data_IF_837453203858
#
_entry.id   IF_837453203858
#
_cell.length_a   1.000
_cell.length_b   1.000
_cell.length_c   1.000
_cell.angle_alpha   90.00
_cell.angle_beta   90.00
_cell.angle_gamma   90.00
#
_symmetry.space_group_name_H-M   'P 1'
#
loop_
_entity.id
_entity.type
_entity.pdbx_description
1 polymer ?
#
# COMPACT_ATOMS: atom_id res chain seq x y z
N UNK A 1 -1.19 9.16 2.16
CA UNK A 1 -0.56 7.83 2.40
C UNK A 1 -0.42 7.84 3.79
N UNK A 2 0.62 8.90 4.69
CA UNK A 2 0.81 8.86 6.06
C UNK A 2 -0.38 9.04 6.86
N UNK A 3 -1.31 10.26 6.14
CA UNK A 3 -2.66 10.66 7.19
C UNK A 3 -3.95 9.71 6.60
N UNK A 4 -3.25 8.50 5.86
CA UNK A 4 -4.43 8.16 5.49
C UNK A 4 -4.60 6.34 5.84
N UNK A 5 -3.76 5.96 5.37
CA UNK A 5 -2.95 4.14 5.81
C UNK A 5 -3.31 3.67 6.98
N UNK A 6 -1.94 4.64 7.68
CA UNK A 6 -1.83 4.21 9.12
C UNK A 6 -2.89 4.33 9.85
N UNK A 7 -3.25 6.03 10.09
CA UNK A 7 -4.39 6.16 11.36
C UNK A 7 -6.04 5.11 11.17
N UNK A 8 -6.00 4.87 9.98
CA UNK A 8 -7.22 3.77 10.02
C UNK A 8 -7.24 2.71 9.98
N UNK A 9 -5.74 2.01 9.49
CA UNK A 9 -5.81 0.23 9.91
C UNK A 9 -4.94 0.46 11.12
N UNK A 10 -4.73 1.12 12.15
CA UNK A 10 -4.15 1.09 13.59
C UNK A 10 -5.35 1.13 14.33
N UNK A 11 -6.21 1.33 13.73
CA UNK A 11 -8.26 1.64 14.68
C UNK A 11 -8.42 0.30 14.58
N UNK A 12 -7.98 -0.63 13.59
CA UNK A 12 -8.36 -1.74 13.53
C UNK A 12 -7.72 -3.13 14.04
N UNK A 13 -6.45 -2.67 14.07
CA UNK A 13 -5.26 -4.07 14.68
C UNK A 13 -5.94 -4.01 16.39
N UNK A 14 -6.35 -5.32 16.74
CA UNK A 14 -6.64 -5.43 18.26
C UNK A 14 -5.64 -5.41 19.01
N UNK A 15 -3.79 -5.66 18.40
CA UNK A 15 -2.71 -5.48 19.65
C UNK A 15 -1.79 -4.74 18.19
N UNK A 16 -0.87 -3.87 18.98
CA UNK A 16 0.38 -2.73 18.28
C UNK A 16 0.96 -3.50 18.11
N UNK A 17 1.23 -4.76 18.03
CA UNK A 17 2.78 -5.83 18.33
C UNK A 17 2.59 -6.25 16.71
N UNK A 18 1.19 -6.50 16.11
CA UNK A 18 1.36 -6.62 14.65
C UNK A 18 2.04 -6.29 13.25
N UNK A 19 2.53 -6.48 12.13
CA UNK A 19 3.33 -6.10 11.26
C UNK A 19 2.32 -5.86 10.25
N UNK A 20 1.82 -5.18 9.80
CA UNK A 20 0.99 -4.07 8.31
C UNK A 20 2.16 -4.59 7.31
N UNK A 21 1.77 -5.38 6.04
CA UNK A 21 1.83 -5.29 4.79
C UNK A 21 1.33 -4.44 3.88
N UNK A 22 1.94 -3.23 3.51
CA UNK A 22 1.39 -2.22 2.42
C UNK A 22 2.07 -2.69 0.99
N UNK A 23 1.20 -2.69 0.20
CA UNK A 23 1.55 -3.18 -1.20
C UNK A 23 1.04 -1.76 -2.13
N UNK A 24 2.15 -1.85 -2.61
CA UNK A 24 2.20 0.05 -3.74
C UNK A 24 2.63 -0.20 -4.74
N UNK A 25 1.24 0.68 -5.45
CA UNK A 25 1.86 0.43 -7.25
C UNK A 25 2.95 0.91 -7.45
N UNK A 26 3.94 -0.13 -8.29
CA UNK A 26 5.29 0.56 -8.38
C UNK A 26 5.76 1.58 -9.57
N UNK A 27 5.10 2.89 -9.15
CA UNK A 27 5.15 4.08 -9.32
C UNK A 27 5.82 5.02 -8.25
N UNK A 28 7.20 4.90 -8.01
CA UNK A 28 8.24 5.66 -7.13
C UNK A 28 8.01 6.50 -6.61
N UNK A 29 6.58 7.69 -7.03
CA UNK A 29 6.68 8.85 -6.45
C UNK A 29 6.27 8.77 -4.92
N UNK A 30 5.66 7.69 -4.53
CA UNK A 30 5.44 7.30 -3.06
C UNK A 30 6.76 6.70 -2.48
N UNK A 31 7.50 6.78 -2.29
CA UNK A 31 8.91 6.35 -1.76
C UNK A 31 9.83 7.36 -0.84
N UNK A 32 9.60 8.27 -0.78
CA UNK A 32 10.19 9.20 -0.12
C UNK A 32 11.00 8.68 1.35
N UNK A 33 12.64 9.39 1.38
CA UNK A 33 12.86 9.38 2.82
C UNK A 33 11.84 8.91 4.28
N UNK A 34 11.20 10.01 4.32
CA UNK A 34 10.63 10.34 5.26
C UNK A 34 9.48 9.28 5.30
N UNK A 35 8.72 8.92 4.50
CA UNK A 35 7.57 7.88 4.09
C UNK A 35 8.61 6.42 4.67
N UNK A 36 9.36 6.40 4.17
CA UNK A 36 10.11 4.94 4.83
C UNK A 36 9.89 4.75 6.48
N UNK A 37 10.51 6.38 6.61
CA UNK A 37 10.80 6.46 7.94
C UNK A 37 9.49 6.04 9.09
N UNK A 38 8.67 6.87 8.29
CA UNK A 38 7.28 6.54 8.85
C UNK A 38 6.56 5.41 9.00
N UNK A 39 7.23 4.59 7.83
CA UNK A 39 6.60 3.02 7.91
C UNK A 39 7.24 2.07 8.49
N UNK A 40 8.81 2.11 8.85
CA UNK A 40 9.51 1.64 9.52
C UNK A 40 9.04 1.78 11.30
N UNK A 41 9.04 2.97 11.67
CA UNK A 41 8.16 3.47 13.07
C UNK A 41 6.72 2.94 13.78
N UNK A 42 6.50 2.49 12.48
CA UNK A 42 4.43 2.18 13.02
C UNK A 42 4.53 0.53 12.33
N UNK A 43 5.79 -0.38 12.20
CA UNK A 43 5.41 -1.57 11.87
C UNK A 43 5.11 -2.00 10.32
N UNK A 44 5.06 -1.08 9.70
CA UNK A 44 4.84 -1.13 8.10
C UNK A 44 5.73 -2.01 7.13
N UNK A 45 5.39 -3.03 6.93
CA UNK A 45 6.96 -3.51 5.76
C UNK A 45 5.90 -2.87 4.60
N UNK A 46 6.71 -1.79 3.78
CA UNK A 46 6.82 -1.93 2.23
C UNK A 46 6.41 -2.74 1.34
N UNK A 47 6.15 -2.86 0.04
CA UNK A 47 6.69 -3.74 -0.98
C UNK A 47 6.11 -2.99 -1.93
N UNK A 48 7.05 -2.60 -2.68
CA UNK A 48 6.44 -1.97 -4.27
C UNK A 48 6.45 -3.11 -5.58
N UNK A 49 5.55 -3.21 -6.16
CA UNK A 49 5.78 -3.53 -7.20
C UNK A 49 6.45 -3.05 -8.13
N UNK A 50 6.94 -3.80 -10.00
CA UNK A 50 7.69 -3.62 -10.29
C UNK A 50 6.88 -2.17 -11.20
N UNK A 51 7.57 -0.77 -11.55
CA UNK A 51 6.71 -0.32 -12.24
C UNK A 51 6.95 -0.99 -13.58
N UNK A 52 5.82 -0.70 -14.63
CA UNK A 52 5.13 -1.65 -15.78
C UNK A 52 4.43 -3.25 -15.55
N UNK A 53 4.28 -3.71 -14.77
CA UNK A 53 3.48 -4.65 -14.42
C UNK A 53 2.00 -4.31 -14.31
N UNK A 54 1.59 -3.01 -14.52
CA UNK A 54 0.01 -2.80 -14.80
C UNK A 54 -0.99 -3.30 -15.67
N UNK A 55 -0.54 -4.04 -16.51
CA UNK A 55 -1.58 -4.66 -17.27
C UNK A 55 -1.72 -6.02 -16.94
N UNK A 56 -0.89 -6.70 -15.92
CA UNK A 56 -1.15 -8.23 -16.04
C UNK A 56 -1.45 -9.03 -14.36
N UNK A 57 -0.20 -7.77 -13.27
CA UNK A 57 -0.45 -8.17 -12.34
C UNK A 57 -0.66 -7.30 -11.00
N UNK A 58 -1.01 -5.99 -10.97
CA UNK A 58 -2.04 -5.16 -10.03
C UNK A 58 -3.32 -5.82 -10.15
N UNK A 59 -3.48 -6.30 -8.70
CA UNK A 59 -4.61 -6.81 -8.15
C UNK A 59 -5.88 -5.93 -8.21
N UNK A 60 -5.22 -4.25 -8.13
CA UNK A 60 -6.33 -3.19 -7.89
C UNK A 60 -6.85 -3.41 -9.47
N UNK A 61 -6.33 -3.58 -10.48
CA UNK A 61 -6.82 -3.24 -11.63
C UNK A 61 -7.31 -4.45 -12.14
N UNK A 62 -6.80 -5.36 -12.00
CA UNK A 62 -7.31 -6.92 -12.75
C UNK A 62 -8.41 -7.36 -11.63
N UNK A 63 -8.50 -7.02 -10.59
CA UNK A 63 -9.74 -7.73 -9.41
C UNK A 63 -10.53 -6.13 -9.07
N UNK A 64 -10.01 -5.36 -8.22
CA UNK A 64 -10.94 -4.27 -7.86
C UNK A 64 -11.68 -3.07 -8.74
N UNK A 65 -10.78 -2.77 -10.04
CA UNK A 65 -10.95 -1.86 -10.84
C UNK A 65 -11.94 -2.11 -12.21
N UNK A 66 -11.94 -3.84 -12.45
CA UNK A 66 -12.54 -4.70 -13.47
C UNK A 66 -14.00 -3.78 -13.80
N UNK A 67 -14.61 -4.69 -12.63
CA UNK A 67 -16.25 -4.09 -12.75
C UNK A 67 -16.54 -2.44 -13.28
N UNK A 68 -15.48 -1.54 -13.24
CA UNK A 68 -15.29 -0.11 -13.21
C UNK A 68 -15.08 0.08 -15.10
N UNK A 69 -13.94 -1.23 -15.67
CA UNK A 69 -13.34 -0.80 -16.86
C UNK A 69 -14.91 -1.16 -17.54
N UNK A 70 -16.15 -1.81 -17.66
CA UNK A 70 -17.30 -2.44 -18.45
C UNK A 70 -18.30 -1.72 -17.60
N UNK A 71 -18.61 -0.42 -17.19
CA UNK A 71 -19.58 0.28 -17.20
C UNK A 71 -19.62 1.39 -18.16
#
# INVERSE_FOLDING_TARGET
MEQDFEPQTAKLLTNTDIYCLLILNGYNSHCTFWFCLYTCDHKIIIVCLLPHTTHVLQPCNVLVFLPLQHA
#
